data_IF_790589717874
#
_entry.id   IF_790589717874
#
_cell.length_a   1.000
_cell.length_b   1.000
_cell.length_c   1.000
_cell.angle_alpha   90.00
_cell.angle_beta   90.00
_cell.angle_gamma   90.00
#
_symmetry.space_group_name_H-M   'P 1'
#
loop_
_entity.id
_entity.type
_entity.pdbx_description
1 polymer ?
#
# COMPACT_ATOMS: atom_id res chain seq x y z
N UNK A 1 -4.81 35.64 14.61
CA UNK A 1 -3.76 35.73 14.13
C UNK A 1 -3.08 34.22 14.02
N UNK A 2 -2.83 33.70 12.57
CA UNK A 2 -2.22 32.39 11.93
C UNK A 2 -0.86 32.69 12.18
N UNK A 3 -0.27 31.71 13.23
CA UNK A 3 0.72 31.28 13.15
C UNK A 3 1.65 30.36 12.47
N UNK A 4 1.98 31.01 11.07
CA UNK A 4 2.80 29.73 10.28
C UNK A 4 3.71 29.41 10.81
N UNK A 5 4.07 28.13 11.20
CA UNK A 5 4.80 27.71 11.38
C UNK A 5 6.12 27.82 10.50
N UNK A 6 7.26 27.83 10.25
CA UNK A 6 8.37 27.83 9.28
C UNK A 6 8.71 26.57 9.36
N UNK A 7 8.80 26.57 7.34
CA UNK A 7 8.95 25.39 6.97
C UNK A 7 10.76 24.40 7.58
N UNK A 8 10.40 23.20 8.07
CA UNK A 8 12.00 22.75 8.83
C UNK A 8 12.74 22.56 7.96
N UNK A 9 13.77 22.99 8.58
CA UNK A 9 15.43 22.85 7.66
C UNK A 9 15.55 21.66 6.46
N UNK A 10 16.57 21.42 5.95
CA UNK A 10 16.69 20.41 5.30
C UNK A 10 17.44 19.30 6.56
N UNK A 11 17.88 19.20 7.36
CA UNK A 11 18.68 18.85 8.32
C UNK A 11 17.39 18.23 9.09
N UNK A 12 16.67 19.13 9.92
CA UNK A 12 15.40 18.54 10.37
C UNK A 12 14.28 17.82 9.85
N UNK A 13 14.41 18.03 8.61
CA UNK A 13 13.50 17.07 8.06
C UNK A 13 14.38 15.56 7.62
N UNK A 14 15.26 15.78 7.99
CA UNK A 14 16.17 14.05 7.43
C UNK A 14 16.28 13.31 9.13
N UNK A 15 16.38 13.99 10.02
CA UNK A 15 16.33 13.93 11.44
C UNK A 15 14.81 13.26 11.78
N UNK A 16 13.83 14.46 10.81
CA UNK A 16 12.38 13.57 11.34
C UNK A 16 11.88 12.17 10.66
N UNK A 17 13.20 12.38 9.41
CA UNK A 17 12.79 11.07 8.51
C UNK A 17 13.29 9.93 9.24
N UNK A 18 14.47 9.74 9.67
CA UNK A 18 15.41 8.85 10.62
C UNK A 18 14.36 8.01 11.57
N UNK A 19 13.83 9.24 12.35
CA UNK A 19 12.97 8.93 13.38
C UNK A 19 11.49 8.25 13.11
N UNK A 20 11.20 8.35 12.17
CA UNK A 20 10.11 8.10 11.57
C UNK A 20 9.92 6.30 11.15
N UNK A 21 11.51 6.26 10.41
CA UNK A 21 11.71 5.45 10.00
C UNK A 21 11.94 4.25 10.52
N UNK A 22 12.71 4.25 12.02
CA UNK A 22 12.97 3.87 13.82
C UNK A 22 11.46 3.29 13.59
N UNK A 23 11.19 4.26 14.16
CA UNK A 23 9.26 4.08 14.69
C UNK A 23 8.79 3.00 13.85
N UNK A 24 8.85 2.72 12.75
CA UNK A 24 8.40 1.83 11.68
C UNK A 24 8.72 0.85 11.77
N UNK A 25 10.39 0.47 12.06
CA UNK A 25 10.76 -0.44 11.69
C UNK A 25 10.49 -1.16 13.83
N UNK A 26 10.21 -0.65 14.61
CA UNK A 26 9.83 -0.99 16.00
C UNK A 26 8.78 -1.67 15.75
N UNK A 27 7.51 -1.02 15.06
CA UNK A 27 6.23 -1.32 14.82
C UNK A 27 5.73 -2.53 13.96
N UNK A 28 6.56 -2.96 12.93
CA UNK A 28 7.06 -3.67 12.21
C UNK A 28 7.39 -5.38 13.09
N UNK A 29 8.29 -4.96 13.38
CA UNK A 29 9.00 -5.68 14.38
C UNK A 29 8.44 -6.79 15.73
N UNK A 30 7.59 -5.93 15.90
CA UNK A 30 6.58 -6.44 16.90
C UNK A 30 5.29 -7.68 16.05
N UNK A 31 5.63 -7.53 14.70
CA UNK A 31 4.63 -8.78 14.39
C UNK A 31 5.30 -9.58 13.35
N UNK A 32 6.43 -8.98 12.85
CA UNK A 32 7.22 -9.74 12.15
C UNK A 32 8.52 -10.30 13.12
N UNK A 33 8.96 -11.33 13.09
CA UNK A 33 9.96 -11.55 13.51
C UNK A 33 11.13 -12.44 12.87
N UNK A 34 12.50 -12.42 12.32
CA UNK A 34 13.60 -12.53 11.72
C UNK A 34 13.51 -12.51 9.82
N UNK A 35 12.91 -11.96 9.61
CA UNK A 35 12.95 -11.08 8.51
C UNK A 35 13.13 -9.31 8.44
N UNK A 36 14.23 -9.31 8.94
CA UNK A 36 14.58 -7.68 8.84
C UNK A 36 14.80 -7.42 7.37
N UNK A 37 15.66 -8.07 6.88
CA UNK A 37 16.30 -7.43 5.32
C UNK A 37 15.26 -7.30 4.53
N UNK A 38 14.26 -8.48 4.21
CA UNK A 38 13.05 -8.28 3.46
C UNK A 38 12.07 -7.05 3.86
N UNK A 39 12.17 -6.83 4.98
CA UNK A 39 11.39 -5.32 5.65
C UNK A 39 11.76 -3.93 5.19
N UNK A 40 13.11 -4.16 5.37
CA UNK A 40 14.10 -3.44 4.92
C UNK A 40 14.25 -2.89 3.45
N UNK A 41 14.18 -3.74 2.63
CA UNK A 41 13.71 -3.75 0.83
C UNK A 41 12.35 -3.11 1.08
N UNK A 42 11.47 -3.88 1.11
CA UNK A 42 10.34 -3.46 0.87
C UNK A 42 9.87 -1.83 1.33
N UNK A 43 10.36 -1.43 2.70
CA UNK A 43 10.42 -0.52 2.63
C UNK A 43 11.06 0.80 1.90
N UNK A 44 12.18 0.25 1.62
CA UNK A 44 13.64 1.02 0.67
C UNK A 44 12.64 1.49 -0.75
N UNK A 45 11.72 0.05 -1.44
CA UNK A 45 11.27 0.45 -2.81
C UNK A 45 9.77 1.04 -2.10
N UNK A 46 9.13 1.38 -1.21
CA UNK A 46 7.98 2.03 -1.43
C UNK A 46 8.59 3.66 -0.70
N UNK A 47 9.74 3.96 -0.16
CA UNK A 47 9.94 5.43 -0.25
C UNK A 47 10.73 5.76 -1.38
N UNK A 48 11.21 4.64 -2.15
CA UNK A 48 11.56 5.08 -3.38
C UNK A 48 10.54 5.63 -4.71
N UNK A 49 9.23 4.74 -3.82
CA UNK A 49 8.44 5.05 -5.61
C UNK A 49 8.22 3.98 -6.22
N UNK A 50 9.07 2.82 -6.07
CA UNK A 50 9.55 1.92 -6.90
C UNK A 50 9.06 0.88 -6.83
N UNK A 51 9.02 -0.58 -7.24
CA UNK A 51 8.38 -1.72 -6.73
C UNK A 51 9.56 -2.96 -6.53
N UNK A 52 8.86 -4.04 -5.65
CA UNK A 52 10.16 -4.96 -5.30
C UNK A 52 9.60 -6.15 -6.04
N UNK A 53 10.36 -7.53 -6.10
CA UNK A 53 10.36 -8.34 -6.21
C UNK A 53 10.84 -9.49 -4.98
N UNK A 54 10.26 -9.99 -4.73
CA UNK A 54 9.79 -11.05 -3.04
C UNK A 54 10.05 -12.57 -3.65
N UNK A 55 10.76 -13.10 -3.82
CA UNK A 55 11.64 -14.40 -3.87
C UNK A 55 11.72 -15.02 -2.55
N UNK A 56 11.10 -16.43 -2.39
CA UNK A 56 11.36 -17.09 -1.02
C UNK A 56 10.36 -18.53 -0.98
N UNK A 57 10.58 -18.72 -0.39
CA UNK A 57 9.73 -20.30 0.16
C UNK A 57 8.29 -20.41 0.27
N UNK A 58 7.14 -20.80 -0.10
CA UNK A 58 5.98 -20.21 0.10
C UNK A 58 5.44 -20.76 2.06
N UNK A 59 4.89 -19.93 2.36
CA UNK A 59 4.20 -20.14 3.94
C UNK A 59 5.31 -18.59 4.54
N UNK A 60 5.88 -18.54 4.16
CA UNK A 60 6.98 -17.42 5.41
C UNK A 60 6.29 -16.15 4.99
N UNK A 61 4.88 -16.01 5.56
CA UNK A 61 4.30 -15.09 5.77
C UNK A 61 4.88 -13.45 4.70
N UNK A 62 5.23 -13.86 3.70
CA UNK A 62 5.10 -12.34 2.42
C UNK A 62 4.31 -11.93 2.53
N UNK A 63 2.71 -11.93 2.55
CA UNK A 63 2.06 -11.37 2.43
C UNK A 63 1.40 -10.93 4.04
N UNK A 64 1.27 -11.18 4.45
CA UNK A 64 1.69 -10.17 5.76
C UNK A 64 2.52 -9.57 6.24
N UNK A 65 3.76 -9.18 5.94
CA UNK A 65 4.98 -8.91 5.86
C UNK A 65 4.70 -7.12 5.10
N UNK A 66 3.92 -7.94 3.80
CA UNK A 66 4.03 -6.29 2.73
C UNK A 66 2.67 -5.74 3.70
N UNK A 67 1.75 -6.51 4.22
CA UNK A 67 0.47 -5.84 4.47
C UNK A 67 0.47 -4.89 5.79
N UNK A 68 1.49 -6.09 6.75
CA UNK A 68 1.65 -4.78 8.22
C UNK A 68 2.70 -3.57 7.93
N UNK A 69 3.72 -3.66 6.52
CA UNK A 69 4.26 -2.79 6.33
C UNK A 69 3.55 -1.58 6.15
N UNK A 70 2.08 -1.55 5.06
CA UNK A 70 1.39 -0.79 4.50
C UNK A 70 -0.06 -0.06 5.42
N UNK A 71 -0.28 -1.20 6.52
CA UNK A 71 -0.90 -0.89 7.50
C UNK A 71 0.17 -0.07 8.79
N UNK A 72 1.40 0.04 8.82
CA UNK A 72 1.72 0.72 9.55
C UNK A 72 2.11 2.18 8.64
N UNK A 73 2.13 1.84 7.76
CA UNK A 73 2.38 3.38 6.74
C UNK A 73 1.04 3.98 6.46
N UNK A 74 0.43 3.59 7.11
CA UNK A 74 -1.16 4.17 7.15
C UNK A 74 -1.81 4.05 5.52
N UNK A 75 -1.24 2.96 4.46
CA UNK A 75 -1.39 2.64 2.91
C UNK A 75 -2.45 2.26 2.58
N UNK A 76 -2.75 2.55 1.50
CA UNK A 76 -4.10 1.33 1.21
C UNK A 76 -3.57 -0.07 0.43
N UNK A 77 -3.93 -1.37 0.98
CA UNK A 77 -3.10 -2.19 0.66
C UNK A 77 -4.64 -3.21 0.18
N UNK A 78 -3.93 -3.94 -1.76
CA UNK A 78 -4.76 -4.77 -2.28
C UNK A 78 -3.61 -6.08 -2.51
N UNK A 79 -4.64 -6.95 -3.03
CA UNK A 79 -3.83 -8.47 -3.34
C UNK A 79 -5.00 -8.86 -4.44
N UNK A 80 -3.61 -8.82 -5.33
CA UNK A 80 -4.02 -9.61 -6.99
C UNK A 80 -3.67 -11.19 -6.65
N UNK A 81 -4.71 -12.28 -7.01
CA UNK A 81 -4.09 -13.26 -7.01
C UNK A 81 -4.27 -13.65 -9.13
N UNK A 82 -3.29 -14.00 -9.64
CA UNK A 82 -2.76 -14.71 -10.39
C UNK A 82 -3.82 -16.00 -10.47
N UNK A 83 -4.80 -16.40 -11.38
CA UNK A 83 -5.48 -17.10 -11.75
C UNK A 83 -5.46 -17.27 -13.04
N UNK A 84 -5.44 -18.50 -13.88
CA UNK A 84 -5.44 -18.64 -15.46
C UNK A 84 -6.73 -18.44 -15.82
N UNK A 85 -7.51 -17.23 -15.04
CA UNK A 85 -9.55 -17.13 -15.55
C UNK A 85 -9.18 -15.88 -14.77
N UNK A 86 -7.94 -15.12 -14.49
CA UNK A 86 -8.31 -13.87 -13.87
C UNK A 86 -8.19 -12.43 -15.35
N UNK A 87 -9.27 -11.89 -15.28
CA UNK A 87 -9.43 -10.93 -16.57
C UNK A 87 -8.68 -9.35 -16.17
N UNK A 88 -8.23 -9.24 -17.08
CA UNK A 88 -7.77 -7.51 -16.32
C UNK A 88 -8.51 -6.52 -16.52
N UNK A 89 -9.98 -6.55 -16.24
CA UNK A 89 -11.15 -5.85 -15.81
C UNK A 89 -11.27 -6.05 -14.15
N UNK A 90 -10.79 -7.52 -13.51
CA UNK A 90 -10.42 -8.00 -12.37
C UNK A 90 -9.36 -7.10 -12.01
N UNK A 91 -8.53 -6.56 -12.58
CA UNK A 91 -7.56 -6.10 -11.89
C UNK A 91 -7.70 -4.19 -12.01
N UNK A 92 -8.27 -4.16 -13.26
CA UNK A 92 -8.16 -2.21 -13.47
C UNK A 92 -9.76 -1.89 -12.85
N UNK A 93 -10.88 -2.85 -12.58
CA UNK A 93 -11.96 -2.17 -12.35
C UNK A 93 -12.82 -2.28 -13.54
N UNK A 94 -13.97 -1.98 -13.52
CA UNK A 94 -15.60 -2.53 -14.39
C UNK A 94 -16.13 -0.95 -14.47
N UNK A 95 -17.21 -0.71 -15.73
CA UNK A 95 -17.77 0.44 -15.66
C UNK A 95 -19.63 -0.81 -15.02
N UNK A 96 -20.00 -0.40 -14.23
CA UNK A 96 -21.39 -1.11 -14.29
C UNK A 96 -22.91 0.37 -14.34
N UNK A 97 -23.58 -0.12 -14.87
CA UNK A 97 -24.63 0.12 -15.00
C UNK A 97 -25.40 0.47 -13.85
N UNK A 98 -25.96 1.36 -13.07
CA UNK A 98 -26.98 1.69 -12.26
C UNK A 98 -28.06 2.25 -12.07
N UNK A 99 -29.13 1.61 -11.96
CA UNK A 99 -30.43 2.78 -12.08
C UNK A 99 -30.64 3.04 -10.56
N UNK A 100 -30.56 4.19 -10.74
CA UNK A 100 -31.54 5.12 -9.20
C UNK A 100 -33.47 4.40 -9.38
N UNK A 101 -33.20 3.78 -8.32
CA UNK A 101 -34.88 3.07 -7.86
C UNK A 101 -35.72 4.15 -7.62
N UNK A 102 -35.27 5.62 -7.00
CA UNK A 102 -36.19 6.57 -7.24
C UNK A 102 -36.75 7.58 -8.29
N UNK A 103 -35.62 7.27 -9.46
CA UNK A 103 -35.55 8.20 -10.59
C UNK A 103 -35.90 7.72 -12.08
N UNK A 104 -35.67 6.35 -11.84
CA UNK A 104 -35.59 5.54 -12.71
C UNK A 104 -34.42 5.59 -13.74
N UNK A 105 -33.42 6.37 -13.56
CA UNK A 105 -32.54 7.11 -14.30
C UNK A 105 -31.22 5.95 -14.18
N UNK A 106 -30.41 5.30 -15.62
CA UNK A 106 -29.36 4.69 -15.26
C UNK A 106 -28.50 5.60 -15.43
N UNK A 107 -27.39 5.59 -14.83
CA UNK A 107 -25.99 6.20 -14.81
C UNK A 107 -25.00 5.06 -14.95
N UNK A 108 -23.82 5.64 -15.56
CA UNK A 108 -22.27 4.41 -15.96
C UNK A 108 -21.48 4.89 -14.17
N UNK A 109 -21.56 4.27 -13.70
CA UNK A 109 -20.61 3.75 -12.42
C UNK A 109 -19.01 3.26 -12.76
N UNK A 110 -18.11 3.59 -12.83
CA UNK A 110 -17.06 2.83 -12.53
C UNK A 110 -16.65 2.36 -11.25
N UNK A 111 -16.45 0.87 -11.59
CA UNK A 111 -16.15 0.21 -9.83
C UNK A 111 -14.29 0.21 -9.61
N UNK A 112 -13.61 0.97 -9.09
CA UNK A 112 -12.35 0.44 -8.91
C UNK A 112 -11.76 -0.52 -8.80
N UNK A 113 -10.87 -1.54 -9.52
CA UNK A 113 -10.26 -2.86 -9.31
C UNK A 113 -9.10 -2.47 -8.28
N UNK A 114 -8.58 -3.52 -7.89
CA UNK A 114 -7.29 -3.32 -6.84
C UNK A 114 -6.08 -2.82 -7.16
N UNK A 115 -5.76 -2.84 -8.34
CA UNK A 115 -5.02 -1.55 -9.44
C UNK A 115 -4.57 0.17 -8.37
N UNK A 116 -6.14 0.45 -7.65
CA UNK A 116 -6.24 1.68 -7.30
C UNK A 116 -6.02 1.59 -5.69
N UNK A 117 -4.74 0.82 -6.07
CA UNK A 117 -4.28 1.54 -4.05
C UNK A 117 -2.55 2.09 -4.43
N UNK A 118 -2.53 1.54 -2.78
CA UNK A 118 -1.41 2.17 -2.87
C UNK A 118 -0.32 1.29 -2.68
N UNK A 119 -0.35 0.34 -2.23
CA UNK A 119 0.67 -1.16 -2.34
C UNK A 119 -0.69 -2.19 -2.54
N UNK A 120 0.02 -2.74 -4.05
CA UNK A 120 -0.46 -4.08 -4.95
C UNK A 120 0.40 -5.28 -4.67
N UNK A 121 -0.05 -6.30 -4.07
CA UNK A 121 0.53 -7.47 -3.81
C UNK A 121 -0.11 -8.18 -5.19
N UNK A 122 0.79 -8.44 -6.02
CA UNK A 122 0.77 -9.50 -7.17
C UNK A 122 1.40 -10.97 -6.69
#
# INVERSE_FOLDING_TARGET
MTVTRPAPSDVEQLEQLAAAAERLRAQVARRIVGQEEAVEGILAAILAGGHALLIGVPGLAKTMMVHTVAEALALSFQRVQFTPDLMPSDITGTEIIEEDLTTGKRAFRFVKGPVFANVVLA
#
